data_IF_755607582922
#
_entry.id   IF_755607582922
#
_cell.length_a   1.000
_cell.length_b   1.000
_cell.length_c   1.000
_cell.angle_alpha   90.00
_cell.angle_beta   90.00
_cell.angle_gamma   90.00
#
_symmetry.space_group_name_H-M   'P 1'
#
loop_
_entity.id
_entity.type
_entity.pdbx_description
1 polymer ?
#
# COMPACT_ATOMS: atom_id res chain seq x y z
N UNK A 1 -18.95 10.35 -0.84
CA UNK A 1 -18.46 11.85 -1.17
C UNK A 1 -16.50 11.88 -0.92
N UNK A 2 -16.14 12.28 -2.30
CA UNK A 2 -14.43 12.50 -2.41
C UNK A 2 -14.58 13.68 -1.97
N UNK A 3 -13.76 14.11 -0.76
CA UNK A 3 -13.17 15.26 -0.06
C UNK A 3 -12.38 15.86 -0.95
N UNK A 4 -12.47 17.72 -1.15
CA UNK A 4 -11.92 18.01 -2.04
C UNK A 4 -10.47 18.26 -1.60
N UNK A 5 -9.69 17.17 -1.71
CA UNK A 5 -8.24 17.09 -1.60
C UNK A 5 -7.53 17.80 -2.74
N UNK A 6 -6.68 18.79 -2.91
CA UNK A 6 -6.44 19.22 -4.55
C UNK A 6 -4.99 18.08 -4.38
N UNK A 7 -5.31 17.44 -4.07
CA UNK A 7 -4.21 16.24 -4.79
C UNK A 7 -4.34 16.13 -6.29
N UNK A 8 -3.29 16.61 -6.66
CA UNK A 8 -2.53 16.66 -8.38
C UNK A 8 -3.27 15.13 -9.09
N UNK A 9 -4.23 15.21 -9.77
CA UNK A 9 -4.49 13.64 -10.76
C UNK A 9 -3.95 12.37 -10.45
N UNK A 10 -2.16 12.93 -10.77
CA UNK A 10 -1.54 11.72 -10.65
C UNK A 10 -1.10 11.11 -9.13
N UNK A 11 -1.51 11.96 -8.07
CA UNK A 11 -1.36 11.80 -6.97
C UNK A 11 -2.75 10.32 -6.43
N UNK A 12 -3.56 10.86 -6.79
CA UNK A 12 -5.25 9.97 -6.95
C UNK A 12 -4.77 8.72 -7.79
N UNK A 13 -4.43 8.79 -9.02
CA UNK A 13 -4.01 8.04 -9.77
C UNK A 13 -2.94 6.49 -9.59
N UNK A 14 -2.11 7.18 -8.54
CA UNK A 14 -0.75 6.63 -7.42
C UNK A 14 -2.08 5.74 -6.52
N UNK A 15 -2.58 6.55 -5.67
CA UNK A 15 -3.61 5.60 -4.55
C UNK A 15 -4.24 4.96 -5.46
N UNK A 16 -5.06 4.93 -6.08
CA UNK A 16 -5.67 3.53 -7.43
C UNK A 16 -4.96 2.35 -7.77
N UNK A 17 -3.87 2.67 -8.12
CA UNK A 17 -2.86 1.73 -8.18
C UNK A 17 -2.24 1.05 -7.13
N UNK A 18 -2.22 1.70 -5.81
CA UNK A 18 -1.74 1.10 -4.48
C UNK A 18 -2.84 0.41 -4.31
N UNK A 19 -4.27 0.91 -4.18
CA UNK A 19 -5.76 -0.04 -3.26
C UNK A 19 -5.61 -1.05 -4.48
N UNK A 20 -5.72 -0.93 -5.71
CA UNK A 20 -6.00 -2.03 -6.75
C UNK A 20 -5.08 -3.56 -6.71
N UNK A 21 -3.02 -3.09 -6.45
CA UNK A 21 -2.35 -3.96 -6.65
C UNK A 21 -2.08 -4.23 -4.98
N UNK A 22 -2.49 -3.89 -3.91
CA UNK A 22 -2.26 -4.20 -2.57
C UNK A 22 -0.90 -3.99 -2.38
N UNK A 23 -0.69 -4.57 -0.79
CA UNK A 23 0.08 -3.85 -0.22
C UNK A 23 1.99 -4.37 -0.65
N UNK A 24 1.95 -5.05 -1.67
CA UNK A 24 3.16 -5.60 -2.35
C UNK A 24 3.99 -4.47 -2.94
N UNK A 25 2.62 -3.39 -3.41
CA UNK A 25 2.91 -2.29 -4.10
C UNK A 25 3.65 -1.23 -3.40
N UNK A 26 3.73 -1.08 -2.08
CA UNK A 26 4.22 0.15 -0.96
C UNK A 26 5.13 -0.89 -0.77
N UNK A 27 5.16 -1.85 -1.07
CA UNK A 27 7.19 -2.53 -0.47
C UNK A 27 7.68 -2.20 -1.63
N UNK A 28 7.14 -1.95 -3.13
CA UNK A 28 8.10 -2.31 -4.34
C UNK A 28 8.49 -0.78 -4.41
N UNK A 29 7.43 -0.07 -4.11
CA UNK A 29 7.64 1.46 -3.75
C UNK A 29 8.58 1.78 -2.83
N UNK A 30 8.74 1.40 -1.68
CA UNK A 30 9.66 1.11 -0.66
C UNK A 30 11.05 1.34 -1.23
N UNK A 31 11.60 -0.19 -1.84
CA UNK A 31 12.56 -0.47 -2.42
C UNK A 31 13.39 0.45 -3.34
N UNK A 32 12.40 1.47 -4.27
CA UNK A 32 12.63 2.45 -4.88
C UNK A 32 12.98 3.70 -4.60
N UNK A 33 12.92 4.15 -3.39
CA UNK A 33 12.73 5.07 -2.62
C UNK A 33 14.25 5.42 -1.82
N UNK A 34 14.32 6.74 -1.84
CA UNK A 34 16.32 6.68 -1.66
C UNK A 34 16.10 7.56 -0.32
N UNK A 35 17.45 7.64 0.08
CA UNK A 35 17.99 8.74 1.02
C UNK A 35 16.55 8.36 2.33
N UNK A 36 16.56 10.11 2.89
CA UNK A 36 15.56 10.01 3.73
C UNK A 36 14.38 9.54 3.48
N UNK A 37 13.95 10.31 2.52
CA UNK A 37 12.52 9.74 2.08
C UNK A 37 11.97 8.09 2.20
N UNK A 38 13.30 7.14 1.77
CA UNK A 38 12.89 5.87 2.10
C UNK A 38 12.66 5.40 3.41
N UNK A 39 13.59 6.27 5.01
CA UNK A 39 13.36 5.36 5.68
C UNK A 39 12.17 6.23 6.42
N UNK A 40 11.43 7.51 5.96
CA UNK A 40 9.98 7.98 6.25
C UNK A 40 9.24 7.72 5.64
N UNK A 41 9.08 6.97 4.45
CA UNK A 41 8.26 5.83 3.88
C UNK A 41 8.01 4.42 4.38
N UNK A 42 9.62 4.00 4.80
CA UNK A 42 9.05 2.49 5.38
C UNK A 42 8.47 2.68 6.78
N UNK A 43 8.90 3.68 7.98
CA UNK A 43 8.20 3.93 8.98
C UNK A 43 6.40 3.80 9.05
N UNK A 44 5.99 4.60 7.37
CA UNK A 44 4.56 5.26 7.02
C UNK A 44 3.98 3.71 6.67
N UNK A 45 4.92 2.86 5.80
CA UNK A 45 4.45 1.51 5.35
C UNK A 45 4.24 0.36 6.13
N UNK A 46 5.33 0.25 7.09
CA UNK A 46 4.90 -0.59 8.21
C UNK A 46 3.98 -0.21 9.31
N UNK A 47 3.47 1.06 9.49
CA UNK A 47 2.31 1.45 10.73
C UNK A 47 1.00 0.95 9.72
N UNK A 48 1.02 0.86 8.35
CA UNK A 48 0.16 0.75 7.48
C UNK A 48 -0.18 -0.88 7.25
N UNK A 49 0.86 -1.24 7.17
CA UNK A 49 0.96 -2.87 7.07
C UNK A 49 0.16 -3.67 8.41
N UNK A 50 0.34 -2.70 9.21
CA UNK A 50 0.45 -3.56 10.78
C UNK A 50 -0.81 -3.22 11.25
N UNK A 51 -1.62 -2.36 10.47
CA UNK A 51 -3.16 -2.14 11.21
C UNK A 51 -3.82 -2.99 10.55
N UNK A 52 -3.50 -3.12 8.96
CA UNK A 52 -4.43 -4.15 7.64
C UNK A 52 -3.59 -5.40 7.60
N UNK A 53 -3.74 -6.77 8.31
CA UNK A 53 -2.53 -7.24 8.50
C UNK A 53 -3.50 -8.29 7.33
N UNK A 54 -2.42 -8.54 6.22
CA UNK A 54 -2.79 -9.60 4.79
C UNK A 54 -3.56 -11.12 5.61
N UNK A 55 -4.88 -11.49 4.87
CA UNK A 55 -5.41 -12.32 5.60
C UNK A 55 -4.23 -13.48 5.25
N UNK A 56 -3.82 -14.23 6.40
CA UNK A 56 -3.05 -15.27 6.28
C UNK A 56 -3.78 -16.50 5.52
N UNK A 57 -3.31 -16.62 4.27
CA UNK A 57 -3.80 -17.90 3.27
C UNK A 57 -3.81 -18.89 4.11
N UNK A 58 -5.29 -19.12 4.72
CA UNK A 58 -6.13 -19.94 5.26
C UNK A 58 -7.47 -20.71 4.70
N UNK A 59 -7.35 -20.40 3.19
CA UNK A 59 -8.47 -21.05 2.32
C UNK A 59 -8.18 -22.40 2.06
N UNK A 60 -7.97 -23.37 2.82
CA UNK A 60 -8.30 -24.52 2.82
C UNK A 60 -8.68 -24.91 1.28
N UNK A 61 -8.29 -25.58 0.64
CA UNK A 61 -8.97 -25.91 -0.52
C UNK A 61 -9.19 -27.38 -0.40
N UNK A 62 -11.03 -26.96 0.33
CA UNK A 62 -11.37 -28.58 0.64
C UNK A 62 -11.70 -29.28 -0.66
N UNK A 63 -10.73 -29.75 -1.51
CA UNK A 63 -11.56 -30.62 -2.77
C UNK A 63 -12.95 -31.72 -2.04
N UNK A 64 -13.89 -31.69 -2.51
CA UNK A 64 -14.70 -32.40 -2.09
C UNK A 64 -14.67 -33.06 -3.59
#
# INVERSE_FOLDING_TARGET
PILPLNLRPGLLAGVAIVERAGPAMLEMLHARTIGENRTRFGIVVDYLLAQNPLPSGSQQLWLI
#
